data_IF_171130141465
#
_entry.id   IF_171130141465
#
_cell.length_a   1.000
_cell.length_b   1.000
_cell.length_c   1.000
_cell.angle_alpha   90.00
_cell.angle_beta   90.00
_cell.angle_gamma   90.00
#
_symmetry.space_group_name_H-M   'P 1'
#
loop_
_entity.id
_entity.type
_entity.pdbx_description
1 polymer ?
#
# COMPACT_ATOMS: atom_id res chain seq x y z
N UNK A 1 10.22 32.93 24.79
CA UNK A 1 8.67 32.54 24.54
C UNK A 1 8.38 31.87 23.33
N UNK A 2 8.86 30.78 22.54
CA UNK A 2 8.61 30.30 21.20
C UNK A 2 6.85 29.74 21.25
N UNK A 3 6.16 30.42 20.78
CA UNK A 3 5.16 29.62 20.71
C UNK A 3 5.38 28.37 19.69
N UNK A 4 4.95 26.97 20.24
CA UNK A 4 4.95 26.43 19.06
C UNK A 4 3.57 26.23 18.65
N UNK A 5 3.47 26.82 17.60
CA UNK A 5 1.94 26.54 16.62
C UNK A 5 1.86 24.94 16.41
N UNK A 6 0.85 24.37 17.29
CA UNK A 6 0.22 23.30 17.00
C UNK A 6 0.09 23.68 15.62
N UNK A 7 0.30 22.68 14.69
CA UNK A 7 -0.17 22.39 13.21
C UNK A 7 -1.70 21.49 13.43
N UNK A 8 -3.03 22.48 13.47
CA UNK A 8 -3.67 21.47 13.60
C UNK A 8 -4.07 20.79 12.17
N UNK A 9 -3.87 19.37 12.33
CA UNK A 9 -3.92 18.58 11.06
C UNK A 9 -5.82 18.70 10.70
N UNK A 10 -6.28 19.65 9.92
CA UNK A 10 -7.42 19.71 9.18
C UNK A 10 -7.79 18.39 8.56
N UNK A 11 -6.91 17.52 7.61
CA UNK A 11 -7.18 15.99 7.25
C UNK A 11 -7.33 14.50 7.93
N UNK A 12 -8.39 14.55 8.17
CA UNK A 12 -8.26 12.83 8.76
C UNK A 12 -7.15 12.20 8.34
N UNK A 13 -6.65 11.25 9.17
CA UNK A 13 -5.29 10.51 9.50
C UNK A 13 -5.79 9.19 9.45
N UNK A 14 -5.11 8.30 8.43
CA UNK A 14 -5.57 6.98 8.09
C UNK A 14 -4.25 6.08 7.89
N UNK A 15 -4.26 4.99 8.55
CA UNK A 15 -3.27 3.85 8.57
C UNK A 15 -3.41 3.22 7.48
N UNK A 16 -2.52 3.04 6.79
CA UNK A 16 -2.07 1.93 6.02
C UNK A 16 -1.29 0.88 6.16
N UNK A 17 -1.38 -0.42 5.29
CA UNK A 17 -0.07 -1.27 5.00
C UNK A 17 0.50 -1.74 3.88
N UNK A 18 0.73 -1.88 3.02
CA UNK A 18 1.62 -2.57 2.14
C UNK A 18 2.05 -4.52 2.26
N UNK A 19 1.17 -4.82 1.47
CA UNK A 19 0.97 -6.53 2.05
C UNK A 19 1.29 -6.98 0.32
N UNK A 20 1.76 -7.98 0.56
CA UNK A 20 2.45 -9.57 -0.88
C UNK A 20 3.44 -9.46 -0.70
N UNK A 21 3.83 -10.33 -1.76
CA UNK A 21 5.13 -11.65 -1.47
C UNK A 21 6.26 -10.98 -1.82
N UNK A 22 7.62 -11.25 -1.26
CA UNK A 22 9.17 -11.19 -1.32
C UNK A 22 9.19 -10.79 -2.81
N UNK A 23 9.73 -9.24 -3.23
CA UNK A 23 10.09 -8.88 -4.49
C UNK A 23 8.92 -8.26 -5.33
N UNK A 24 7.94 -8.73 -4.40
CA UNK A 24 6.38 -7.93 -5.77
C UNK A 24 6.67 -6.13 -5.68
N UNK A 25 7.70 -5.74 -5.07
CA UNK A 25 7.99 -4.21 -5.33
C UNK A 25 7.46 -3.66 -4.43
N UNK A 26 7.17 -4.16 -2.95
CA UNK A 26 6.29 -3.05 -1.84
C UNK A 26 6.82 -1.92 -1.16
N UNK A 27 8.52 -1.93 -1.04
CA UNK A 27 8.78 -1.05 -0.76
C UNK A 27 9.15 -0.13 -1.91
N UNK A 28 9.45 -0.23 -3.47
CA UNK A 28 8.83 0.02 -4.33
C UNK A 28 8.31 1.09 -3.99
N UNK A 29 6.91 0.88 -4.22
CA UNK A 29 5.59 1.10 -4.37
C UNK A 29 5.54 2.57 -3.36
N UNK A 30 5.46 1.97 -1.99
CA UNK A 30 5.72 2.65 -0.83
C UNK A 30 6.96 4.17 -1.23
N UNK A 31 7.81 4.11 -1.71
CA UNK A 31 8.64 4.87 -2.28
C UNK A 31 8.15 5.84 -3.07
N UNK A 32 7.46 5.16 -3.92
CA UNK A 32 7.12 5.71 -5.17
C UNK A 32 5.83 6.31 -4.99
N UNK A 33 5.04 5.84 -4.11
CA UNK A 33 3.87 6.80 -3.32
C UNK A 33 4.44 8.04 -2.81
N UNK A 34 5.43 8.45 -1.98
CA UNK A 34 6.05 8.86 -1.40
C UNK A 34 6.50 9.90 -1.97
N UNK A 35 7.91 9.47 -3.01
CA UNK A 35 8.18 10.63 -4.05
C UNK A 35 6.57 11.87 -4.75
N UNK A 36 5.91 10.64 -5.42
CA UNK A 36 4.95 11.18 -6.32
C UNK A 36 3.95 12.04 -5.71
N UNK A 37 3.72 11.64 -4.71
CA UNK A 37 2.65 12.45 -3.76
C UNK A 37 3.39 13.67 -3.46
N UNK A 38 4.45 13.82 -2.83
CA UNK A 38 5.54 14.83 -2.32
C UNK A 38 5.58 16.04 -3.34
N UNK A 39 6.16 15.19 -3.89
CA UNK A 39 6.11 16.25 -5.76
C UNK A 39 4.62 16.56 -6.05
N UNK A 40 3.63 16.17 -6.17
CA UNK A 40 2.32 16.84 -6.44
C UNK A 40 1.58 17.56 -5.37
N UNK A 41 1.88 17.26 -4.39
CA UNK A 41 0.81 17.67 -3.29
C UNK A 41 1.39 18.25 -1.93
N UNK A 42 3.21 18.12 -2.11
CA UNK A 42 3.70 18.44 -1.37
C UNK A 42 4.07 18.00 -0.48
N UNK A 43 4.99 18.15 0.92
CA UNK A 43 5.77 17.08 1.69
C UNK A 43 6.87 16.94 1.68
N UNK A 44 7.53 15.36 2.21
CA UNK A 44 8.40 15.21 2.02
C UNK A 44 8.80 13.80 1.39
N UNK A 45 9.71 13.76 0.11
CA UNK A 45 9.98 12.35 -0.31
C UNK A 45 11.35 11.59 0.73
N UNK A 46 10.79 10.44 0.54
CA UNK A 46 11.65 9.22 1.19
C UNK A 46 12.62 8.50 0.08
N UNK A 47 13.58 8.23 -0.01
CA UNK A 47 14.47 7.07 -0.28
C UNK A 47 14.18 5.91 -0.11
N UNK A 48 14.63 5.22 -1.14
CA UNK A 48 14.28 3.71 -1.39
C UNK A 48 14.98 3.18 -0.11
N UNK A 49 16.31 3.68 -0.01
CA UNK A 49 17.18 3.35 1.30
C UNK A 49 16.37 2.89 2.62
N UNK A 50 16.03 4.41 2.67
CA UNK A 50 15.45 4.43 4.26
C UNK A 50 14.20 4.00 4.22
N UNK A 51 13.02 3.34 3.26
CA UNK A 51 12.13 2.61 3.50
C UNK A 51 12.68 1.30 3.07
N UNK A 52 13.78 0.51 2.78
CA UNK A 52 14.01 -0.81 2.25
C UNK A 52 14.54 -1.38 3.39
N UNK A 53 15.51 -0.81 4.67
CA UNK A 53 16.07 -0.98 5.55
C UNK A 53 15.21 -0.68 6.92
N UNK A 54 14.18 -1.17 7.23
CA UNK A 54 12.99 -0.85 8.55
C UNK A 54 13.79 -1.10 9.79
N UNK A 55 13.10 0.04 10.58
CA UNK A 55 13.71 0.50 11.89
C UNK A 55 12.73 -0.30 12.85
N UNK A 56 12.70 -0.50 14.59
CA UNK A 56 11.69 -0.89 14.96
C UNK A 56 10.70 0.68 15.08
N UNK A 57 9.98 0.38 14.64
CA UNK A 57 8.07 1.13 14.84
C UNK A 57 7.92 0.58 16.15
N UNK A 58 6.78 1.65 16.79
CA UNK A 58 6.18 1.32 17.87
C UNK A 58 4.37 1.73 16.90
N UNK A 59 3.80 1.17 17.51
CA UNK A 59 2.17 0.85 16.63
C UNK A 59 1.27 0.49 17.64
N UNK A 60 1.02 1.40 18.32
CA UNK A 60 -0.14 0.76 19.27
C UNK A 60 -0.16 -0.29 20.57
N UNK A 61 1.36 0.18 20.75
CA UNK A 61 2.05 -1.02 21.94
C UNK A 61 2.67 -1.76 21.53
N UNK A 62 2.58 -2.17 20.20
CA UNK A 62 3.59 -3.23 20.08
C UNK A 62 4.76 -2.59 19.02
N UNK A 63 6.05 -3.42 19.16
CA UNK A 63 7.34 -3.13 18.35
C UNK A 63 7.19 -3.91 17.29
N UNK A 64 7.34 -3.30 15.98
CA UNK A 64 7.33 -3.97 14.92
C UNK A 64 8.76 -3.84 13.96
N UNK A 65 9.45 -4.53 13.16
CA UNK A 65 10.17 -3.91 11.96
C UNK A 65 9.51 -3.68 10.46
N UNK A 66 9.38 -2.72 10.37
CA UNK A 66 8.57 -2.06 9.30
C UNK A 66 9.21 -0.41 9.17
N UNK A 67 9.17 0.42 8.58
CA UNK A 67 9.15 1.54 7.75
C UNK A 67 7.79 2.85 7.52
N UNK A 68 7.57 3.23 8.41
CA UNK A 68 6.94 4.36 8.38
C UNK A 68 6.89 5.79 8.00
N UNK A 69 6.42 5.55 6.57
CA UNK A 69 6.18 6.65 5.73
C UNK A 69 4.84 7.64 6.09
N UNK A 70 4.78 9.11 6.08
CA UNK A 70 3.62 9.88 5.91
C UNK A 70 3.97 10.86 4.30
N UNK A 71 2.42 10.65 3.95
CA UNK A 71 1.98 11.52 2.96
C UNK A 71 0.55 11.90 2.63
N UNK A 72 0.60 13.76 2.09
CA UNK A 72 -0.73 13.66 1.96
C UNK A 72 -1.02 13.41 0.40
N UNK A 73 -2.75 13.19 0.49
CA UNK A 73 -3.66 13.89 -0.46
C UNK A 73 -4.72 14.99 -0.36
N UNK A 74 -5.20 15.46 -1.31
CA UNK A 74 -5.80 16.29 -1.03
C UNK A 74 -6.70 16.21 -0.12
N UNK A 75 -7.43 14.75 -0.12
CA UNK A 75 -8.50 14.50 1.31
C UNK A 75 -8.18 14.09 2.38
N UNK A 76 -6.71 13.35 2.38
CA UNK A 76 -6.34 12.50 4.06
C UNK A 76 -5.25 12.70 4.11
N UNK A 77 -4.64 12.53 5.02
CA UNK A 77 -2.74 12.40 5.49
C UNK A 77 -3.04 10.91 6.23
N UNK A 78 -1.90 9.79 5.26
CA UNK A 78 -1.92 8.91 5.36
C UNK A 78 -0.46 8.41 6.28
N UNK A 79 -0.60 7.49 7.00
CA UNK A 79 0.39 6.94 8.13
C UNK A 79 0.57 5.38 7.18
N UNK A 80 1.53 5.41 6.47
CA UNK A 80 1.80 4.17 5.41
C UNK A 80 2.67 3.26 5.96
N UNK A 81 2.79 2.18 6.57
CA UNK A 81 3.70 1.06 6.93
C UNK A 81 3.87 -0.38 5.84
N UNK A 82 5.39 -0.15 5.61
CA UNK A 82 5.81 -0.88 4.76
C UNK A 82 6.74 -1.88 5.46
N UNK A 83 6.09 -2.94 5.62
CA UNK A 83 6.96 -4.23 6.49
C UNK A 83 7.65 -5.31 5.81
N UNK A 84 8.75 -5.72 5.90
CA UNK A 84 9.24 -6.83 5.46
C UNK A 84 8.00 -8.07 4.94
N UNK A 85 8.51 -8.60 3.84
CA UNK A 85 7.93 -9.64 3.30
C UNK A 85 7.91 -10.91 4.34
N UNK A 86 8.76 -10.85 4.83
CA UNK A 86 9.19 -12.13 5.67
C UNK A 86 9.19 -12.07 6.82
N UNK A 87 8.87 -12.68 8.18
CA UNK A 87 8.66 -12.58 9.45
C UNK A 87 7.33 -12.77 9.95
N UNK A 88 7.42 -12.68 11.36
CA UNK A 88 6.40 -12.68 12.13
C UNK A 88 5.76 -10.90 12.05
N UNK A 89 6.58 -10.04 11.61
CA UNK A 89 6.00 -8.58 11.51
C UNK A 89 4.39 -8.28 10.73
N UNK A 90 4.62 -8.91 9.56
CA UNK A 90 3.59 -8.34 8.76
C UNK A 90 2.39 -8.98 9.50
N UNK A 91 2.46 -10.17 10.31
CA UNK A 91 1.50 -10.79 11.16
C UNK A 91 0.89 -10.33 12.16
N UNK A 92 1.95 -9.96 12.92
CA UNK A 92 1.69 -9.31 14.30
C UNK A 92 0.92 -7.66 14.20
N UNK A 93 1.62 -7.37 12.93
CA UNK A 93 0.68 -5.95 11.99
C UNK A 93 -1.11 -6.10 12.03
N UNK A 94 -0.92 -7.37 11.24
CA UNK A 94 -2.34 -7.40 11.09
C UNK A 94 -3.32 -7.93 12.27
N UNK A 95 -2.41 -8.85 13.21
CA UNK A 95 -3.43 -8.84 13.90
C UNK A 95 -3.19 -8.64 15.37
N UNK A 96 -2.76 -7.56 15.52
CA UNK A 96 -2.64 -6.58 17.22
C UNK A 96 -3.84 -5.59 17.21
N UNK A 97 -4.57 -5.72 16.37
CA UNK A 97 -6.18 -5.13 16.85
C UNK A 97 -5.32 -3.44 16.72
N UNK A 98 -4.22 -3.06 15.91
CA UNK A 98 -3.73 -1.79 15.51
C UNK A 98 -4.62 -1.14 14.34
N UNK A 99 -5.18 0.16 14.47
CA UNK A 99 -6.25 0.95 13.58
C UNK A 99 -5.68 0.73 12.19
N UNK A 100 -5.20 -0.92 11.38
CA UNK A 100 -5.06 -0.44 10.37
C UNK A 100 -6.67 -0.37 9.71
N UNK A 101 -6.72 1.41 8.91
CA UNK A 101 -7.74 1.11 8.38
C UNK A 101 -7.93 0.88 6.71
N UNK A 102 -6.55 0.35 5.85
CA UNK A 102 -6.82 -0.60 4.93
C UNK A 102 -5.70 -1.67 4.68
N UNK A 103 -5.41 -2.09 3.67
CA UNK A 103 -3.96 -2.57 2.97
C UNK A 103 -3.56 -2.53 1.53
N UNK A 104 -2.84 -2.69 1.07
CA UNK A 104 -2.57 -2.25 -0.51
C UNK A 104 -1.59 -3.27 -1.05
N UNK A 105 -2.87 -4.58 -1.52
CA UNK A 105 -2.43 -5.59 -2.05
C UNK A 105 -1.23 -5.39 -3.15
N UNK A 106 0.21 -5.86 -3.25
CA UNK A 106 0.94 -5.80 -3.84
C UNK A 106 1.36 -7.08 -4.94
N UNK A 107 0.68 -7.82 -5.92
CA UNK A 107 1.22 -8.50 -6.72
C UNK A 107 1.71 -8.24 -7.95
N UNK A 108 3.21 -9.54 -8.36
CA UNK A 108 3.83 -8.87 -9.39
C UNK A 108 3.28 -9.98 -10.61
N UNK A 109 3.15 -9.17 -11.53
CA UNK A 109 2.68 -9.69 -12.81
C UNK A 109 3.57 -10.60 -13.87
N UNK A 110 4.63 -10.89 -13.18
CA UNK A 110 5.94 -11.70 -13.41
C UNK A 110 6.07 -13.17 -12.77
N UNK A 111 5.21 -12.94 -11.36
CA UNK A 111 5.26 -14.50 -10.52
C UNK A 111 3.86 -14.26 -9.91
N UNK A 112 3.17 -13.76 -10.42
CA UNK A 112 1.19 -13.86 -10.22
C UNK A 112 1.22 -13.88 -8.94
N UNK A 113 -0.31 -14.96 -8.16
CA UNK A 113 -0.18 -14.98 -6.90
C UNK A 113 0.00 -16.05 -6.60
N UNK A 114 1.13 -16.18 -5.17
CA UNK A 114 1.76 -16.89 -4.22
C UNK A 114 0.81 -17.39 -3.64
N UNK A 115 1.18 -18.70 -2.10
CA UNK A 115 0.58 -19.24 -1.05
C UNK A 115 0.51 -17.93 -0.04
N UNK A 116 1.83 -17.72 -0.14
CA UNK A 116 2.17 -16.21 0.94
C UNK A 116 1.20 -15.29 0.37
N UNK A 117 0.87 -14.59 -0.46
CA UNK A 117 -0.27 -13.73 -1.03
C UNK A 117 -2.11 -14.34 -0.15
N UNK A 118 -1.93 -15.67 -0.83
CA UNK A 118 -3.30 -15.96 -0.25
C UNK A 118 -3.58 -15.79 1.66
N UNK A 119 -2.20 -16.47 2.53
CA UNK A 119 -2.51 -16.85 3.57
C UNK A 119 -2.60 -14.83 4.21
N UNK A 120 -2.10 -14.13 3.45
CA UNK A 120 -2.12 -12.99 4.01
C UNK A 120 -3.22 -12.11 3.76
N UNK A 121 -4.11 -12.58 2.48
CA UNK A 121 -5.16 -11.61 2.09
C UNK A 121 -5.97 -12.61 3.50
N UNK A 122 -6.34 -13.57 3.91
CA UNK A 122 -6.63 -14.61 4.45
C UNK A 122 -6.42 -14.01 6.10
N UNK A 123 -5.51 -13.58 6.02
CA UNK A 123 -4.89 -12.80 7.74
C UNK A 123 -5.57 -11.57 8.05
N UNK A 124 -5.55 -10.98 6.89
CA UNK A 124 -6.19 -9.65 7.06
C UNK A 124 -7.57 -9.84 7.00
N UNK A 125 -8.32 -10.71 6.49
CA UNK A 125 -9.97 -10.47 6.61
C UNK A 125 -10.29 -10.94 7.82
N UNK A 126 -9.38 -12.00 8.45
CA UNK A 126 -9.32 -12.91 9.78
C UNK A 126 -9.55 -11.56 10.73
N UNK A 127 -8.16 -10.29 10.47
CA UNK A 127 -7.95 -9.52 11.15
C UNK A 127 -9.08 -8.35 11.40
N UNK A 128 -10.02 -8.31 10.40
CA UNK A 128 -11.26 -7.44 10.25
C UNK A 128 -10.81 -5.91 9.83
N UNK A 129 -9.38 -6.09 9.06
CA UNK A 129 -9.13 -5.20 8.07
C UNK A 129 -10.51 -4.99 6.97
N UNK A 130 -10.70 -3.58 7.30
CA UNK A 130 -12.31 -3.30 6.04
C UNK A 130 -12.37 -3.00 4.69
N UNK A 131 -10.78 -2.50 4.29
CA UNK A 131 -10.32 -1.90 2.96
C UNK A 131 -8.91 -2.72 2.50
N UNK A 132 -9.14 -3.19 1.34
CA UNK A 132 -7.95 -3.56 0.39
C UNK A 132 -7.78 -3.13 -0.82
N UNK A 133 -7.07 -2.53 -1.53
CA UNK A 133 -6.60 -2.19 -2.60
C UNK A 133 -5.70 -3.17 -3.54
N UNK A 134 -5.37 -3.45 -4.88
CA UNK A 134 -4.48 -3.97 -5.75
C UNK A 134 -3.82 -3.26 -6.00
N UNK A 135 -2.80 -3.21 -6.15
CA UNK A 135 -1.50 -3.09 -7.15
C UNK A 135 -1.00 -4.13 -7.74
N UNK A 136 -1.14 -4.30 -9.41
CA UNK A 136 -0.74 -5.42 -10.25
C UNK A 136 0.73 -4.40 -10.56
N UNK A 137 1.89 -4.96 -9.92
CA UNK A 137 3.16 -4.28 -10.30
C UNK A 137 4.04 -5.32 -11.36
N UNK A 138 4.94 -4.59 -11.77
CA UNK A 138 5.73 -4.66 -13.08
C UNK A 138 5.07 -4.99 -14.38
N UNK A 139 3.74 -4.18 -14.33
CA UNK A 139 3.20 -4.10 -15.67
C UNK A 139 4.51 -3.84 -16.98
N UNK A 140 5.62 -2.72 -16.81
CA UNK A 140 6.20 -2.69 -17.75
C UNK A 140 6.96 -3.67 -18.35
N UNK A 141 6.83 -5.12 -17.88
CA UNK A 141 7.75 -6.43 -18.06
C UNK A 141 6.86 -7.42 -18.89
N UNK A 142 5.13 -6.90 -19.42
CA UNK A 142 4.19 -7.75 -19.46
C UNK A 142 3.71 -6.90 -20.63
N UNK A 143 3.90 -7.21 -21.93
CA UNK A 143 3.53 -6.79 -22.87
C UNK A 143 2.02 -7.48 -23.57
N UNK A 144 1.55 -8.49 -23.08
CA UNK A 144 0.02 -9.63 -23.28
C UNK A 144 -0.66 -9.20 -22.24
N UNK A 145 -1.80 -7.99 -22.98
CA UNK A 145 -3.08 -7.52 -22.40
C UNK A 145 -3.79 -9.04 -22.02
N UNK A 146 -3.77 -9.73 -22.43
CA UNK A 146 -4.80 -10.80 -21.97
C UNK A 146 -4.18 -11.55 -20.75
N UNK A 147 -3.00 -11.87 -20.60
CA UNK A 147 -2.14 -11.98 -19.24
C UNK A 147 -2.63 -11.12 -18.50
N UNK A 148 -2.49 -10.13 -18.68
CA UNK A 148 -2.65 -8.97 -17.44
C UNK A 148 -4.40 -8.70 -17.30
N UNK A 149 -5.58 -9.04 -17.79
CA UNK A 149 -6.67 -9.43 -17.77
C UNK A 149 -6.97 -10.62 -16.53
N UNK A 150 -6.43 -11.89 -17.17
CA UNK A 150 -6.62 -12.90 -16.60
C UNK A 150 -5.97 -12.54 -15.38
N UNK A 151 -4.79 -12.08 -15.16
CA UNK A 151 -4.48 -11.98 -13.46
C UNK A 151 -5.21 -10.74 -12.86
N UNK A 152 -5.51 -9.95 -13.12
CA UNK A 152 -7.22 -9.21 -12.45
C UNK A 152 -8.42 -9.71 -12.21
N UNK A 153 -8.12 -10.78 -12.97
CA UNK A 153 -9.28 -11.96 -12.70
C UNK A 153 -9.28 -12.84 -11.15
N UNK A 154 -8.33 -13.46 -11.56
CA UNK A 154 -6.95 -14.24 -10.54
C UNK A 154 -7.29 -13.48 -9.20
N UNK A 155 -6.74 -12.08 -9.02
CA UNK A 155 -6.65 -11.25 -7.88
C UNK A 155 -8.39 -11.30 -7.57
N UNK A 156 -8.95 -10.66 -8.61
CA UNK A 156 -10.72 -10.33 -7.52
C UNK A 156 -11.10 -11.86 -7.17
N UNK A 157 -10.87 -13.17 -7.88
CA UNK A 157 -11.71 -14.26 -7.24
C UNK A 157 -10.84 -14.48 -5.93
N UNK A 158 -9.55 -14.43 -5.77
CA UNK A 158 -9.28 -14.85 -4.78
C UNK A 158 -9.49 -13.66 -3.58
N UNK A 159 -9.55 -12.64 -4.12
CA UNK A 159 -10.65 -11.18 -2.93
C UNK A 159 -11.73 -12.28 -2.32
N UNK A 160 -12.58 -12.44 -3.09
CA UNK A 160 -13.92 -12.64 -3.44
C UNK A 160 -14.47 -14.65 -2.28
N UNK A 161 -12.82 -15.37 -2.82
CA UNK A 161 -12.39 -16.42 -1.97
C UNK A 161 -12.32 -15.99 -0.25
N UNK A 162 -12.01 -14.65 0.01
CA UNK A 162 -11.31 -14.07 1.71
C UNK A 162 -12.89 -13.33 1.76
N UNK A 163 -14.03 -13.36 1.50
CA UNK A 163 -15.06 -12.26 1.73
C UNK A 163 -14.15 -10.62 1.32
N UNK A 164 -14.01 -10.73 0.80
CA UNK A 164 -13.74 -9.25 0.05
C UNK A 164 -14.46 -8.93 -0.91
N UNK A 165 -15.10 -7.58 -1.49
CA UNK A 165 -15.59 -7.52 -2.64
C UNK A 165 -15.21 -7.53 -3.88
N UNK A 166 -14.42 -8.56 -4.28
CA UNK A 166 -13.59 -8.67 -5.34
C UNK A 166 -13.48 -8.15 -6.50
N UNK A 167 -15.05 -8.10 -6.73
CA UNK A 167 -15.73 -7.59 -8.13
C UNK A 167 -15.93 -6.28 -7.84
N UNK A 168 -15.81 -5.67 -7.03
CA UNK A 168 -15.83 -4.23 -7.38
C UNK A 168 -14.38 -3.06 -6.56
N UNK A 169 -13.63 -4.25 -6.33
CA UNK A 169 -11.83 -3.25 -5.45
C UNK A 169 -10.96 -3.16 -6.79
N UNK A 170 -10.71 -1.48 -6.78
CA UNK A 170 -9.72 -1.14 -7.20
C UNK A 170 -8.69 -2.32 -7.77
N UNK A 171 -8.41 -2.33 -9.02
CA UNK A 171 -7.03 -2.97 -9.43
C UNK A 171 -6.38 -1.95 -9.97
N UNK A 172 -5.11 -1.64 -9.79
CA UNK A 172 -4.30 -0.76 -10.56
C UNK A 172 -3.14 -1.44 -10.68
N UNK A 173 -3.20 -1.71 -11.95
CA UNK A 173 -2.02 -1.90 -13.41
C UNK A 173 -0.56 -0.85 -12.74
N UNK A 174 0.17 -0.79 -12.90
CA UNK A 174 1.41 -0.13 -12.88
C UNK A 174 2.91 -0.66 -12.87
N UNK A 175 3.77 0.16 -12.80
CA UNK A 175 4.93 0.05 -12.50
C UNK A 175 5.47 1.12 -11.26
N UNK A 176 5.88 0.56 -10.06
CA UNK A 176 6.13 1.75 -9.41
C UNK A 176 7.81 1.57 -9.47
N UNK A 177 8.77 0.80 -9.99
CA UNK A 177 9.88 1.74 -10.59
C UNK A 177 9.86 2.74 -11.38
N UNK A 178 9.56 2.22 -12.68
CA UNK A 178 8.68 3.52 -14.18
C UNK A 178 8.31 4.17 -13.27
N UNK A 179 7.42 4.95 -12.26
CA UNK A 179 7.04 5.65 -11.86
C UNK A 179 8.02 6.81 -11.08
N UNK A 180 9.15 6.09 -10.21
CA UNK A 180 10.43 6.49 -9.46
C UNK A 180 11.38 7.28 -10.68
N UNK A 181 11.69 6.46 -11.74
CA UNK A 181 12.08 7.11 -12.74
C UNK A 181 11.75 8.00 -13.64
N UNK A 182 10.67 8.57 -12.94
CA UNK A 182 9.71 9.81 -13.53
C UNK A 182 9.10 9.69 -14.45
N UNK A 183 8.65 8.30 -15.05
CA UNK A 183 7.98 8.13 -16.50
C UNK A 183 6.83 8.51 -16.70
N UNK A 184 6.08 9.89 -16.91
CA UNK A 184 4.32 10.32 -16.42
C UNK A 184 3.41 9.33 -16.06
N UNK A 185 3.12 8.27 -17.41
CA UNK A 185 2.26 7.31 -17.50
C UNK A 185 2.04 6.59 -16.08
N UNK A 186 3.35 6.44 -15.88
CA UNK A 186 3.28 4.98 -14.54
C UNK A 186 3.15 6.27 -13.37
N UNK A 187 3.49 7.35 -13.31
CA UNK A 187 3.46 8.34 -12.28
C UNK A 187 1.86 8.35 -11.82
N UNK A 188 0.82 8.67 -13.15
CA UNK A 188 -0.43 8.84 -13.51
C UNK A 188 -1.34 7.55 -12.44
N UNK A 189 -0.53 6.24 -12.34
CA UNK A 189 -0.68 5.31 -11.78
C UNK A 189 -0.68 4.57 -10.16
N UNK A 190 0.22 6.28 -10.27
CA UNK A 190 0.40 6.18 -8.63
C UNK A 190 -0.81 6.84 -7.87
N UNK A 191 -0.91 7.99 -8.71
CA UNK A 191 -1.87 8.81 -8.34
C UNK A 191 -3.22 8.44 -8.46
N UNK A 192 -3.61 7.28 -9.28
CA UNK A 192 -5.18 6.98 -10.03
C UNK A 192 -4.39 5.88 -8.47
N UNK A 193 -3.71 4.90 -7.43
CA UNK A 193 -3.79 4.34 -6.34
C UNK A 193 -4.29 5.29 -5.60
N UNK A 194 -3.30 6.46 -4.89
CA UNK A 194 -3.65 7.56 -4.10
C UNK A 194 -5.18 8.33 -4.41
N UNK A 195 -5.87 7.84 -5.12
CA UNK A 195 -7.39 8.77 -5.89
C UNK A 195 -8.08 7.46 -5.04
N UNK A 196 -7.97 6.40 -5.25
CA UNK A 196 -8.80 4.93 -4.68
C UNK A 196 -8.87 4.99 -3.80
N UNK A 197 -7.14 5.65 -2.89
CA UNK A 197 -7.39 5.05 -1.19
C UNK A 197 -8.22 5.78 -0.54
N UNK A 198 -8.06 7.44 -0.98
CA UNK A 198 -9.33 8.71 -1.06
C UNK A 198 -10.42 8.25 -0.98
N UNK A 199 -10.80 7.52 -1.59
CA UNK A 199 -12.33 6.90 -2.18
C UNK A 199 -13.16 5.84 -1.09
N UNK A 200 -11.83 4.76 -1.61
CA UNK A 200 -12.23 3.37 -0.62
C UNK A 200 -12.14 3.20 1.45
N UNK A 201 -11.10 4.47 1.79
CA UNK A 201 -10.80 4.28 2.95
C UNK A 201 -11.99 5.25 3.45
N UNK A 202 -12.90 4.26 4.55
CA UNK A 202 -13.61 5.53 5.25
C UNK A 202 -12.52 6.51 5.91
N UNK A 203 -13.20 7.84 5.53
CA UNK A 203 -12.86 8.81 7.04
C UNK A 203 -13.65 8.35 7.95
N UNK A 204 -13.00 8.02 8.83
CA UNK A 204 -13.54 8.06 10.23
C UNK A 204 -14.37 9.47 11.13
N UNK A 205 -15.06 10.11 10.98
CA UNK A 205 -16.28 10.72 11.40
C UNK A 205 -16.07 10.91 12.77
#
# INVERSE_FOLDING_TARGET
>A
MTSQQAFERTKPTIHIATIGHAGHGKSTLTTALSNVLARTYGGQARSYEDIANPSEEQLGGITLHASRVEYDTPSCHYVHLDCPAQGSDVNTMLTSGTLINGVILVVSVTHGLTPQTREQVQLANQSGIPYIICYLNHCDLMDDEEALVLMEIEMRELLSEYDFPGDHLPVIRGSALKALEGLAEWEDKIIELASHLDTYTPHSA
#
